data_IF_294178531529
#
_entry.id   IF_294178531529
#
_cell.length_a   1.000
_cell.length_b   1.000
_cell.length_c   1.000
_cell.angle_alpha   90.00
_cell.angle_beta   90.00
_cell.angle_gamma   90.00
#
_symmetry.space_group_name_H-M   'P 1'
#
loop_
_entity.id
_entity.type
_entity.pdbx_description
1 polymer ?
#
# COMPACT_ATOMS: atom_id res chain seq x y z
N UNK A 1 12.40 -27.06 17.44
CA UNK A 1 12.67 -25.99 16.52
C UNK A 1 11.60 -26.36 15.54
N UNK A 2 10.88 -25.01 15.19
CA UNK A 2 10.22 -25.16 13.66
C UNK A 2 10.85 -23.81 12.69
N UNK A 3 10.33 -23.83 11.23
CA UNK A 3 10.37 -23.40 10.90
C UNK A 3 9.77 -21.93 10.45
N UNK A 4 10.98 -20.99 10.61
CA UNK A 4 10.51 -19.11 11.25
C UNK A 4 10.71 -19.21 9.16
N UNK A 5 9.39 -18.40 8.88
CA UNK A 5 9.39 -17.49 7.56
C UNK A 5 9.20 -16.02 7.59
N UNK A 6 10.30 -15.07 7.18
CA UNK A 6 10.46 -13.89 6.87
C UNK A 6 10.12 -13.08 5.43
N UNK A 7 9.22 -12.49 5.78
CA UNK A 7 8.64 -11.55 4.53
C UNK A 7 8.77 -10.38 4.28
N UNK A 8 8.77 -9.90 3.41
CA UNK A 8 8.91 -8.62 3.30
C UNK A 8 7.61 -7.76 2.00
N UNK A 9 7.22 -6.85 2.54
CA UNK A 9 6.22 -6.48 1.78
C UNK A 9 6.70 -4.74 0.92
N UNK A 10 7.07 -4.43 0.02
CA UNK A 10 7.15 -3.04 -0.38
C UNK A 10 6.56 -2.22 -0.18
N UNK A 11 4.88 -2.40 -0.08
CA UNK A 11 3.80 -1.26 0.37
C UNK A 11 2.58 -1.86 1.04
N UNK A 12 1.63 -1.33 2.07
CA UNK A 12 0.00 -2.06 2.06
C UNK A 12 -0.54 -3.10 1.49
N UNK A 13 -0.03 -2.94 -0.22
CA UNK A 13 -0.47 -4.13 -1.06
C UNK A 13 -0.33 -5.07 -0.51
N UNK A 14 0.83 -5.26 0.34
CA UNK A 14 0.99 -6.69 1.15
C UNK A 14 1.08 -8.10 -0.05
N UNK A 15 1.33 -7.79 -1.20
CA UNK A 15 1.73 -9.13 -2.52
C UNK A 15 2.32 -9.83 -1.92
N UNK A 16 2.22 -10.97 -1.93
CA UNK A 16 3.06 -11.72 -1.37
C UNK A 16 2.31 -12.77 -0.15
N UNK A 17 3.49 -13.73 0.88
CA UNK A 17 3.17 -13.95 2.28
C UNK A 17 3.27 -13.30 2.97
N UNK A 18 3.36 -12.14 3.47
CA UNK A 18 3.85 -11.04 4.49
C UNK A 18 2.94 -10.97 5.15
N UNK A 19 1.61 -10.98 5.18
CA UNK A 19 0.19 -11.04 6.04
C UNK A 19 0.05 -12.27 6.67
N UNK A 20 0.97 -13.64 6.42
CA UNK A 20 0.89 -14.81 7.23
C UNK A 20 2.14 -15.36 7.49
N UNK A 21 3.10 -14.55 7.51
CA UNK A 21 4.66 -14.92 7.85
C UNK A 21 4.63 -14.66 8.95
N UNK A 22 5.65 -15.26 9.86
CA UNK A 22 6.41 -15.23 11.53
C UNK A 22 6.60 -13.81 11.82
N UNK A 23 7.27 -13.42 10.52
CA UNK A 23 7.81 -12.02 10.55
C UNK A 23 7.75 -11.42 9.54
N UNK A 24 6.98 -10.61 9.53
CA UNK A 24 6.75 -9.47 8.46
C UNK A 24 7.67 -8.21 8.73
N UNK A 25 8.29 -7.81 7.71
CA UNK A 25 8.63 -6.45 7.06
C UNK A 25 8.16 -5.60 6.06
N UNK A 26 7.55 -4.13 6.28
CA UNK A 26 6.46 -3.65 6.09
C UNK A 26 6.58 -2.42 5.70
N UNK A 27 7.04 -1.62 4.25
CA UNK A 27 6.86 -0.48 3.82
C UNK A 27 5.94 0.20 3.88
N UNK A 28 5.69 1.38 5.04
CA UNK A 28 4.74 2.34 4.61
C UNK A 28 5.06 3.82 4.43
N UNK A 29 3.86 4.60 4.01
CA UNK A 29 4.22 6.00 4.05
C UNK A 29 3.40 7.01 4.95
N UNK A 30 4.15 7.72 5.65
CA UNK A 30 4.14 8.95 6.64
C UNK A 30 3.65 10.06 6.48
N UNK A 31 3.46 10.22 5.19
CA UNK A 31 3.17 11.66 4.52
C UNK A 31 1.63 11.62 3.27
N UNK A 32 0.84 12.32 3.96
CA UNK A 32 -0.48 12.03 2.90
C UNK A 32 0.26 12.51 1.67
N UNK A 33 -0.32 12.11 0.67
CA UNK A 33 0.11 12.64 -1.14
C UNK A 33 -0.13 13.65 -1.41
N UNK A 34 0.27 14.35 -2.18
CA UNK A 34 0.56 15.69 -2.80
C UNK A 34 -0.20 15.94 -3.60
N UNK A 35 -1.48 16.81 -3.75
CA UNK A 35 -2.49 16.95 -4.52
C UNK A 35 -1.85 17.62 -5.92
N UNK A 36 -1.65 17.21 -7.17
CA UNK A 36 -1.48 17.94 -8.69
C UNK A 36 -2.18 18.21 -9.50
N UNK A 37 -2.79 19.54 -9.18
CA UNK A 37 -4.55 19.89 -9.63
C UNK A 37 -4.20 20.24 -10.75
N UNK A 38 -3.00 19.94 -11.88
CA UNK A 38 -3.23 20.61 -13.37
C UNK A 38 -3.59 19.38 -14.03
N UNK A 39 -3.06 17.72 -13.56
CA UNK A 39 -3.58 16.28 -13.97
C UNK A 39 -4.87 16.19 -13.61
N UNK A 40 -4.80 16.25 -12.24
CA UNK A 40 -6.39 15.31 -11.16
C UNK A 40 -7.37 15.48 -12.65
N UNK A 41 -8.03 15.85 -13.64
CA UNK A 41 -9.63 16.32 -13.73
C UNK A 41 -9.06 15.42 -15.51
N UNK A 42 -7.69 15.58 -15.55
CA UNK A 42 -7.46 14.80 -17.08
C UNK A 42 -7.20 13.28 -16.65
N UNK A 43 -6.85 13.19 -15.78
CA UNK A 43 -6.64 11.25 -15.20
C UNK A 43 -6.87 10.30 -14.60
N UNK A 44 -7.99 11.33 -13.41
CA UNK A 44 -8.57 10.40 -12.08
C UNK A 44 -9.58 10.74 -12.48
N UNK A 45 -10.83 9.51 -12.58
CA UNK A 45 -12.32 9.54 -11.82
C UNK A 45 -12.38 10.20 -10.72
N UNK A 46 -12.70 11.46 -9.95
CA UNK A 46 -12.86 11.53 -8.65
C UNK A 46 -13.67 10.84 -7.97
N UNK A 47 -14.62 10.45 -8.35
CA UNK A 47 -15.43 9.54 -7.54
C UNK A 47 -14.62 8.01 -7.18
N UNK A 48 -14.15 7.20 -8.08
CA UNK A 48 -13.10 5.76 -7.57
C UNK A 48 -11.93 6.56 -6.81
N UNK A 49 -11.42 7.69 -7.11
CA UNK A 49 -10.51 8.31 -6.07
C UNK A 49 -10.45 8.12 -4.72
N UNK A 50 -11.86 9.05 -4.88
CA UNK A 50 -12.79 9.15 -3.16
C UNK A 50 -13.36 7.68 -2.64
N UNK A 51 -13.43 7.00 -3.15
CA UNK A 51 -14.11 5.53 -3.28
C UNK A 51 -13.06 5.11 -2.59
N UNK A 52 -11.87 4.95 -3.00
CA UNK A 52 -11.00 4.28 -2.45
C UNK A 52 -10.52 4.18 -1.36
N UNK A 53 -10.14 5.61 -0.79
CA UNK A 53 -9.90 5.89 0.48
C UNK A 53 -10.33 4.93 1.49
N UNK A 54 -10.11 3.85 2.09
CA UNK A 54 -10.34 2.74 3.27
C UNK A 54 -10.93 3.58 4.61
#
# INVERSE_FOLDING_TARGET
PAQVRISMACCLNMCGAVHCSDIAILGYHRKPPVIDHEWLDNLCEIPLAVAACP
#
